data_IF_256957272899
#
_entry.id   IF_256957272899
#
_cell.length_a   1.000
_cell.length_b   1.000
_cell.length_c   1.000
_cell.angle_alpha   90.00
_cell.angle_beta   90.00
_cell.angle_gamma   90.00
#
_symmetry.space_group_name_H-M   'P 1'
#
loop_
_entity.id
_entity.type
_entity.pdbx_description
1 polymer ?
#
# COMPACT_ATOMS: atom_id res chain seq x y z
N UNK A 1 -2.23 -19.47 -2.93
CA UNK A 1 -2.72 -17.96 -2.04
C UNK A 1 -1.68 -16.97 -2.86
N UNK A 2 -2.30 -15.55 -2.86
CA UNK A 2 -1.33 -15.00 -3.06
C UNK A 2 -0.50 -14.15 -1.92
N UNK A 3 0.62 -13.64 -2.22
CA UNK A 3 1.55 -13.18 -1.55
C UNK A 3 1.42 -12.49 -0.36
N UNK A 4 0.69 -11.24 -0.92
CA UNK A 4 -0.10 -10.02 -0.31
C UNK A 4 -1.01 -10.60 -0.06
N UNK A 5 -1.52 -10.14 1.98
CA UNK A 5 -2.69 -10.38 2.64
C UNK A 5 -2.59 -9.32 2.90
N UNK A 6 -2.48 -8.11 3.07
CA UNK A 6 -2.98 -7.18 3.90
C UNK A 6 -2.78 -5.88 3.00
N UNK A 7 -3.86 -4.97 3.15
CA UNK A 7 -3.88 -4.51 1.88
C UNK A 7 -4.02 -2.67 2.34
N UNK A 8 -4.38 -2.39 3.67
CA UNK A 8 -4.37 -1.12 4.46
C UNK A 8 -3.45 -1.42 5.87
N UNK A 9 -2.49 -0.46 6.00
CA UNK A 9 -1.79 -0.07 6.79
C UNK A 9 -1.20 1.00 7.13
N UNK A 10 -1.04 1.40 8.75
CA UNK A 10 -0.59 2.42 9.62
C UNK A 10 -1.89 2.63 9.52
N UNK A 11 -2.34 3.28 10.48
CA UNK A 11 -3.62 4.16 10.93
C UNK A 11 -5.02 4.37 10.09
N UNK A 12 -5.13 3.13 9.57
CA UNK A 12 -6.63 3.00 9.21
C UNK A 12 -8.13 3.36 9.72
N UNK A 13 -7.88 3.28 11.03
CA UNK A 13 -8.96 3.76 11.69
C UNK A 13 -8.87 5.36 12.06
N UNK A 14 -8.36 6.13 11.52
CA UNK A 14 -8.25 7.57 11.49
C UNK A 14 -9.30 8.47 10.84
N UNK A 15 -9.65 9.29 11.56
CA UNK A 15 -11.35 9.88 10.61
C UNK A 15 -10.42 10.47 9.72
N UNK A 16 -11.67 11.09 8.70
CA UNK A 16 -11.51 11.72 7.39
C UNK A 16 -10.84 13.10 7.68
N UNK A 17 -11.05 14.09 8.51
CA UNK A 17 -10.56 15.46 8.95
C UNK A 17 -8.83 15.48 9.27
N UNK A 18 -8.53 13.78 9.59
CA UNK A 18 -7.05 13.84 10.39
C UNK A 18 -5.70 13.35 9.16
N UNK A 19 -6.28 13.28 7.75
CA UNK A 19 -5.17 13.20 6.64
C UNK A 19 -5.97 14.07 5.45
N UNK A 20 -5.67 15.14 5.33
CA UNK A 20 -6.26 16.19 4.28
C UNK A 20 -5.27 15.67 2.60
N UNK A 21 -4.35 15.21 2.86
CA UNK A 21 -3.49 14.91 1.67
C UNK A 21 -4.20 13.53 0.87
N UNK A 22 -4.03 13.03 -0.15
CA UNK A 22 -4.06 12.02 -0.75
C UNK A 22 -2.96 11.82 -1.94
N UNK A 23 -1.82 10.72 -1.74
CA UNK A 23 -0.74 10.89 -2.59
C UNK A 23 -0.78 9.48 -3.78
N UNK A 24 -0.79 9.19 -4.82
CA UNK A 24 -1.58 7.93 -5.85
C UNK A 24 -0.15 7.75 -6.50
N UNK A 25 -0.07 6.56 -6.77
CA UNK A 25 1.17 5.88 -7.41
C UNK A 25 0.19 4.87 -8.54
N UNK A 26 0.37 5.85 -10.01
CA UNK A 26 -0.18 5.43 -11.22
C UNK A 26 0.98 4.76 -12.48
N UNK A 27 0.57 3.30 -12.39
CA UNK A 27 1.73 2.67 -13.57
C UNK A 27 1.18 3.29 -15.00
N UNK A 28 2.28 3.41 -15.82
CA UNK A 28 2.58 4.01 -16.81
C UNK A 28 2.77 3.08 -18.16
N UNK A 29 2.42 2.05 -17.59
CA UNK A 29 2.48 0.63 -18.71
C UNK A 29 0.74 -0.34 -18.43
N UNK A 30 1.01 -0.66 -19.28
CA UNK A 30 0.06 -1.89 -19.73
C UNK A 30 1.21 -3.20 -19.23
N UNK A 31 0.93 -4.07 -18.27
CA UNK A 31 1.99 -4.88 -17.52
C UNK A 31 0.54 -5.69 -16.43
N UNK A 32 1.08 -6.80 -16.30
CA UNK A 32 1.06 -7.48 -15.07
C UNK A 32 1.97 -7.47 -13.40
N UNK A 33 1.40 -6.97 -12.55
CA UNK A 33 2.16 -6.63 -11.33
C UNK A 33 2.06 -8.08 -10.06
N UNK A 34 2.80 -9.25 -10.39
CA UNK A 34 3.24 -10.04 -8.79
C UNK A 34 2.78 -10.00 -7.70
N UNK A 35 1.94 -10.59 -7.41
CA UNK A 35 1.80 -10.73 -5.87
C UNK A 35 2.53 -10.67 -4.91
N UNK A 36 4.42 -11.58 -5.42
CA UNK A 36 5.37 -10.83 -4.81
C UNK A 36 5.79 -9.71 -4.52
N UNK A 37 5.71 -9.22 -5.90
CA UNK A 37 6.36 -7.64 -6.47
C UNK A 37 5.08 -6.73 -5.11
N UNK A 38 3.81 -6.63 -5.18
CA UNK A 38 2.84 -5.96 -4.07
C UNK A 38 3.37 -6.15 -3.13
N UNK A 39 3.57 -7.55 -2.51
CA UNK A 39 4.05 -7.35 -0.89
C UNK A 39 5.26 -7.15 -0.60
N UNK A 40 6.34 -6.91 -1.73
CA UNK A 40 7.48 -6.20 -1.53
C UNK A 40 7.23 -4.87 -1.73
N UNK A 41 7.01 -4.03 -2.34
CA UNK A 41 6.52 -2.84 -2.17
C UNK A 41 6.07 -2.19 -0.90
N UNK A 42 4.89 -3.04 -0.76
CA UNK A 42 3.95 -2.59 0.56
C UNK A 42 5.23 -2.88 1.58
N UNK A 43 5.97 -3.69 2.30
CA UNK A 43 6.79 -3.77 3.36
C UNK A 43 7.67 -2.32 3.02
N UNK A 44 8.28 -2.08 1.79
CA UNK A 44 9.07 -1.19 1.99
C UNK A 44 8.66 0.23 1.78
N UNK A 45 7.22 0.48 1.36
CA UNK A 45 6.80 1.86 1.66
C UNK A 45 6.50 2.03 3.12
N UNK A 46 5.77 1.01 4.18
CA UNK A 46 5.56 0.93 4.83
C UNK A 46 6.82 1.08 6.04
N UNK A 47 7.93 0.74 5.64
CA UNK A 47 9.33 0.96 6.38
C UNK A 47 9.71 1.94 6.57
N UNK A 48 9.77 2.77 4.84
CA UNK A 48 9.97 4.25 5.00
C UNK A 48 9.03 5.19 5.28
N UNK A 49 7.85 5.01 5.77
CA UNK A 49 6.92 6.12 6.41
C UNK A 49 7.00 5.70 7.79
N UNK A 50 7.09 4.69 8.36
CA UNK A 50 7.02 4.35 9.68
C UNK A 50 8.16 5.26 10.01
N UNK A 51 9.58 5.09 9.50
CA UNK A 51 10.72 5.97 10.21
C UNK A 51 10.28 7.21 9.61
N UNK A 52 9.68 7.73 8.65
CA UNK A 52 9.75 9.48 8.51
C UNK A 52 8.61 10.10 8.79
N UNK A 53 7.41 9.64 8.84
CA UNK A 53 6.15 10.19 10.01
C UNK A 53 5.80 9.39 11.28
N UNK A 54 6.68 8.33 11.53
CA UNK A 54 5.85 7.37 12.62
C UNK A 54 4.69 6.59 12.01
N UNK A 55 4.42 5.82 12.78
CA UNK A 55 3.43 4.28 12.82
C UNK A 55 1.74 4.71 12.74
N UNK A 56 1.55 6.02 13.36
CA UNK A 56 0.47 6.55 13.16
C UNK A 56 -0.06 8.08 12.25
N UNK A 57 0.83 8.23 11.49
CA UNK A 57 1.40 9.64 10.87
C UNK A 57 0.50 9.27 9.44
N UNK A 58 0.16 8.38 9.17
CA UNK A 58 0.07 7.83 7.48
C UNK A 58 -1.36 6.60 7.82
N UNK A 59 -2.29 6.56 6.76
CA UNK A 59 -2.88 5.21 5.89
C UNK A 59 -2.51 5.13 4.53
N UNK A 60 -1.55 3.94 4.41
CA UNK A 60 -1.02 3.57 3.30
C UNK A 60 -2.22 2.12 2.92
N UNK A 61 -3.02 2.37 1.69
CA UNK A 61 -3.72 1.15 0.96
C UNK A 61 -3.29 1.19 -0.39
N UNK A 62 -3.17 -0.26 -0.76
CA UNK A 62 -2.67 -0.81 -1.60
C UNK A 62 -4.04 -1.63 -2.38
N UNK A 63 -4.30 -0.78 -3.55
CA UNK A 63 -5.95 -0.46 -4.63
C UNK A 63 -5.97 -2.02 -5.11
N UNK A 64 -4.51 -2.29 -5.87
CA UNK A 64 -4.72 -3.63 -6.63
C UNK A 64 -4.90 -5.01 -6.05
N UNK A 65 -5.79 -5.82 -6.35
CA UNK A 65 -5.46 -6.87 -6.10
C UNK A 65 -5.21 -8.35 -7.03
N UNK A 66 -4.14 -9.18 -6.89
CA UNK A 66 -3.93 -10.15 -7.60
C UNK A 66 -4.75 -11.42 -8.02
N UNK A 67 -5.94 -10.91 -9.08
CA UNK A 67 -6.79 -12.36 -9.17
C UNK A 67 -6.60 -13.15 -10.21
N UNK A 68 -5.28 -12.75 -11.39
CA UNK A 68 -5.01 -13.52 -12.37
C UNK A 68 -4.00 -14.71 -11.87
N UNK A 69 -4.31 -16.19 -11.96
CA UNK A 69 -3.29 -16.98 -11.55
C UNK A 69 -2.84 -17.57 -13.03
N UNK A 70 -1.21 -17.61 -12.90
CA UNK A 70 -0.59 -17.81 -14.02
C UNK A 70 -0.13 -19.30 -13.58
#
# INVERSE_FOLDING_TARGET
DPKIRIFDLGRKKAKVDEFPLCGHMVSDEYEQLSSEALEAARICANKYMVKSCGKDGFHIRVRLHPFHVI
#
